data_IF_803212889111
#
_entry.id   IF_803212889111
#
_cell.length_a   1.000
_cell.length_b   1.000
_cell.length_c   1.000
_cell.angle_alpha   90.00
_cell.angle_beta   90.00
_cell.angle_gamma   90.00
#
_symmetry.space_group_name_H-M   'P 1'
#
loop_
_entity.id
_entity.type
_entity.pdbx_description
1 polymer ?
#
# COMPACT_ATOMS: atom_id res chain seq x y z
N UNK A 1 -19.69 11.28 24.10
CA UNK A 1 -18.52 10.82 23.92
C UNK A 1 -18.12 10.78 22.58
N UNK A 2 -17.03 11.41 22.49
CA UNK A 2 -16.21 11.50 21.17
C UNK A 2 -14.88 11.01 21.22
N UNK A 3 -14.22 9.91 20.54
CA UNK A 3 -13.20 8.87 20.44
C UNK A 3 -12.65 10.17 18.65
N UNK A 4 -11.58 10.67 19.57
CA UNK A 4 -10.62 11.80 18.07
C UNK A 4 -9.40 11.21 18.95
N UNK A 5 -8.42 9.82 18.35
CA UNK A 5 -7.30 9.59 18.34
C UNK A 5 -6.52 10.35 17.32
N UNK A 6 -4.87 10.10 17.48
CA UNK A 6 -4.33 10.58 16.30
C UNK A 6 -3.12 9.46 15.94
N UNK A 7 -2.70 9.31 15.08
CA UNK A 7 -1.54 8.20 15.13
C UNK A 7 -0.49 8.99 13.64
N UNK A 8 0.45 8.38 14.11
CA UNK A 8 1.82 9.08 13.17
C UNK A 8 1.78 7.21 11.99
N UNK A 9 1.73 7.59 10.66
CA UNK A 9 2.41 6.72 9.61
C UNK A 9 3.62 7.11 9.29
N UNK A 10 4.77 5.76 10.65
CA UNK A 10 5.90 6.46 10.46
C UNK A 10 6.85 5.79 9.43
N UNK A 11 6.38 4.28 9.08
CA UNK A 11 7.40 3.72 8.22
C UNK A 11 7.01 4.58 6.79
N UNK A 12 8.26 4.44 6.24
CA UNK A 12 8.55 5.40 4.86
C UNK A 12 10.01 5.63 4.02
N UNK A 13 10.34 5.97 2.68
CA UNK A 13 11.18 6.08 2.26
C UNK A 13 11.45 7.25 2.02
N UNK A 14 10.65 8.64 2.51
CA UNK A 14 11.28 10.10 2.62
C UNK A 14 12.18 10.26 4.27
N UNK A 15 11.70 9.33 5.10
CA UNK A 15 12.96 9.20 6.47
C UNK A 15 13.60 8.53 6.24
N UNK A 16 13.89 7.33 5.72
CA UNK A 16 15.40 6.65 5.21
C UNK A 16 15.85 7.08 4.34
N UNK A 17 15.67 8.06 3.68
CA UNK A 17 16.23 8.51 2.53
C UNK A 17 17.00 10.26 3.30
N UNK A 18 16.33 10.49 4.10
CA UNK A 18 16.69 11.56 4.90
C UNK A 18 17.85 11.30 5.98
N UNK A 19 17.70 10.05 6.48
CA UNK A 19 18.62 9.13 7.54
C UNK A 19 19.87 8.52 6.77
N UNK A 20 19.68 8.34 5.11
CA UNK A 20 21.23 8.51 4.37
C UNK A 20 21.72 9.40 4.17
N UNK A 21 21.07 10.38 3.83
CA UNK A 21 21.40 11.97 3.23
C UNK A 21 22.40 12.63 4.58
N UNK A 22 22.08 12.38 5.82
CA UNK A 22 22.43 13.27 6.91
C UNK A 22 23.09 12.57 8.29
N UNK A 23 23.29 10.65 7.88
CA UNK A 23 24.18 9.91 8.58
C UNK A 23 23.24 9.75 10.20
N UNK A 24 21.88 9.81 10.18
CA UNK A 24 20.93 9.67 11.22
C UNK A 24 20.53 8.67 11.11
N UNK A 25 20.14 7.90 12.09
CA UNK A 25 19.56 6.75 12.62
C UNK A 25 17.93 7.15 12.09
N UNK A 26 17.16 6.52 11.70
CA UNK A 26 15.56 6.40 10.53
C UNK A 26 14.66 6.61 12.21
N UNK A 27 15.07 5.78 13.28
CA UNK A 27 14.33 5.85 14.23
C UNK A 27 14.38 7.17 14.93
N UNK A 28 15.59 7.60 15.16
CA UNK A 28 15.67 9.49 15.58
C UNK A 28 15.32 10.49 14.61
N UNK A 29 14.78 9.93 13.91
CA UNK A 29 14.27 10.95 12.60
C UNK A 29 13.15 11.21 12.75
N UNK A 30 12.30 10.03 12.97
CA UNK A 30 10.83 9.82 13.48
C UNK A 30 10.57 10.13 14.78
N UNK A 31 11.28 9.76 15.53
CA UNK A 31 11.13 10.45 16.72
C UNK A 31 11.16 12.16 16.78
N UNK A 32 12.15 12.75 16.88
CA UNK A 32 11.83 14.41 16.41
C UNK A 32 10.93 15.07 15.42
N UNK A 33 10.61 14.22 14.69
CA UNK A 33 9.76 14.72 13.76
C UNK A 33 8.04 14.29 14.34
N UNK A 34 7.72 13.33 15.08
CA UNK A 34 6.10 13.14 16.27
C UNK A 34 6.55 14.23 16.88
N UNK A 35 7.77 14.23 17.64
CA UNK A 35 7.88 15.61 18.92
C UNK A 35 6.93 17.03 18.11
N UNK A 36 7.92 17.08 17.30
CA UNK A 36 7.78 18.61 16.37
C UNK A 36 6.31 18.43 15.98
N UNK A 37 5.75 17.46 15.15
CA UNK A 37 4.27 17.68 15.22
C UNK A 37 3.38 17.78 16.01
N UNK A 38 3.72 17.28 16.94
CA UNK A 38 2.89 16.91 18.66
C UNK A 38 3.19 18.30 19.15
N UNK A 39 3.92 19.34 19.32
CA UNK A 39 3.97 20.14 19.65
C UNK A 39 3.03 21.66 18.54
N UNK A 40 2.98 21.52 17.32
CA UNK A 40 2.56 22.10 16.22
C UNK A 40 0.81 21.95 16.44
N UNK A 41 0.51 20.76 16.84
CA UNK A 41 -0.84 20.57 16.77
C UNK A 41 -1.47 20.61 17.97
N UNK A 42 -0.72 20.61 19.19
CA UNK A 42 -1.32 21.06 20.21
C UNK A 42 -1.26 22.56 20.33
N UNK A 43 -0.42 23.49 19.68
CA UNK A 43 -0.10 24.97 19.83
C UNK A 43 -1.41 25.16 18.66
N UNK A 44 -2.05 24.75 17.45
CA UNK A 44 -2.88 24.79 16.91
C UNK A 44 -4.75 24.75 17.74
N UNK A 45 -4.70 23.37 18.84
CA UNK A 45 -5.65 23.78 19.49
C UNK A 45 -6.15 22.68 19.58
N UNK A 46 -6.01 21.66 18.58
CA UNK A 46 -6.31 20.34 18.31
C UNK A 46 -6.73 19.47 19.69
N UNK A 47 -8.20 19.17 19.28
CA UNK A 47 -8.46 17.99 21.06
C UNK A 47 -8.60 16.97 20.59
N UNK A 48 -7.28 16.29 20.40
CA UNK A 48 -7.25 15.11 19.97
C UNK A 48 -6.88 14.46 21.14
N UNK A 49 -7.17 13.04 21.76
CA UNK A 49 -6.94 11.77 22.74
C UNK A 49 -5.43 11.37 22.66
N UNK A 50 -4.74 12.17 23.25
CA UNK A 50 -3.15 12.30 22.87
C UNK A 50 -3.16 10.66 23.62
N UNK A 51 -3.91 10.14 24.87
CA UNK A 51 -3.53 9.16 25.67
C UNK A 51 -3.75 7.90 24.23
N UNK A 52 -4.65 7.98 23.38
CA UNK A 52 -4.98 6.61 22.64
C UNK A 52 -4.20 7.21 20.74
N UNK A 53 -2.80 8.15 21.36
CA UNK A 53 -1.92 7.70 20.15
C UNK A 53 -1.49 6.57 19.48
N UNK A 54 -0.89 6.47 18.17
CA UNK A 54 -0.61 5.17 17.89
C UNK A 54 0.63 5.56 16.80
N UNK A 55 2.01 4.95 16.98
CA UNK A 55 3.01 5.05 16.21
C UNK A 55 3.13 3.24 15.18
N UNK A 56 2.93 3.48 13.94
CA UNK A 56 2.93 2.07 13.20
C UNK A 56 4.26 1.82 13.09
N UNK A 57 5.13 2.20 13.39
CA UNK A 57 6.32 1.62 13.97
C UNK A 57 6.96 1.45 15.08
N UNK A 58 5.92 1.53 16.39
CA UNK A 58 5.48 0.70 17.46
C UNK A 58 6.10 -0.65 17.33
N UNK A 59 6.79 -1.75 17.78
CA UNK A 59 6.56 -3.32 17.81
C UNK A 59 5.17 -3.83 18.47
N UNK A 60 4.94 -3.04 19.21
CA UNK A 60 3.59 -3.59 20.04
C UNK A 60 2.18 -3.00 19.39
N UNK A 61 2.42 -1.95 17.64
CA UNK A 61 1.20 -2.07 17.41
C UNK A 61 1.24 -2.82 15.75
N UNK A 62 3.07 -2.82 15.36
CA UNK A 62 2.79 -3.39 13.88
C UNK A 62 2.96 -5.26 13.95
N UNK A 63 2.85 -5.72 15.04
CA UNK A 63 2.85 -7.35 15.93
C UNK A 63 1.31 -7.67 14.96
N UNK A 64 0.44 -6.50 15.47
CA UNK A 64 -0.35 -6.96 14.69
C UNK A 64 -0.77 -7.51 13.11
N UNK A 65 -0.06 -6.61 12.18
CA UNK A 65 0.08 -6.03 10.83
C UNK A 65 0.70 -7.64 10.81
N UNK A 66 1.28 -7.89 11.10
CA UNK A 66 2.73 -9.25 11.17
C UNK A 66 1.64 -10.38 11.21
N UNK A 67 0.49 -10.38 12.44
CA UNK A 67 -0.49 -11.33 12.61
C UNK A 67 -1.10 -11.62 11.60
N UNK A 68 -1.55 -10.69 11.17
CA UNK A 68 -2.52 -10.77 10.35
C UNK A 68 -2.30 -11.06 8.64
N UNK A 69 -0.68 -10.79 8.43
CA UNK A 69 -0.16 -11.56 7.29
C UNK A 69 0.22 -13.12 7.65
N UNK A 70 0.69 -13.67 8.57
CA UNK A 70 0.58 -14.66 9.04
C UNK A 70 -0.57 -15.44 9.08
N UNK A 71 -1.76 -15.06 9.25
CA UNK A 71 -3.06 -15.64 9.24
C UNK A 71 -3.30 -15.92 7.82
N UNK A 72 -2.93 -14.21 6.57
CA UNK A 72 -3.30 -14.87 5.42
C UNK A 72 -2.08 -15.71 4.39
N UNK A 73 -1.40 -16.13 5.06
CA UNK A 73 -0.52 -17.10 4.59
C UNK A 73 -1.03 -18.36 5.18
N UNK A 74 -1.21 -18.53 6.03
CA UNK A 74 -1.41 -19.76 7.13
C UNK A 74 -3.26 -20.54 5.96
N UNK A 75 -3.76 -19.70 5.66
CA UNK A 75 -5.21 -19.44 5.08
C UNK A 75 -5.24 -19.65 3.13
N UNK A 76 -3.51 -19.81 2.62
CA UNK A 76 -3.23 -19.40 1.58
C UNK A 76 -3.63 -18.92 0.58
N UNK A 77 -4.05 -17.45 0.96
CA UNK A 77 -4.29 -15.86 0.93
C UNK A 77 -3.05 -14.86 0.51
N UNK A 78 -2.17 -15.44 1.27
CA UNK A 78 -0.91 -14.74 0.94
C UNK A 78 0.89 -15.96 0.21
N UNK A 79 0.93 -15.48 -0.98
CA UNK A 79 1.79 -16.14 -1.43
C UNK A 79 3.00 -15.67 -2.14
N UNK A 80 3.77 -16.25 -2.28
CA UNK A 80 5.63 -15.56 -2.90
C UNK A 80 5.89 -16.17 -4.64
N UNK A 81 6.03 -14.61 -5.62
CA UNK A 81 6.23 -15.40 -6.88
C UNK A 81 7.20 -14.31 -7.82
N UNK A 82 7.33 -14.42 -8.64
CA UNK A 82 8.18 -13.55 -9.31
C UNK A 82 7.32 -12.80 -10.47
N UNK A 83 7.59 -11.50 -10.09
CA UNK A 83 7.55 -10.25 -11.16
C UNK A 83 8.59 -9.09 -11.88
N UNK A 84 7.85 -8.55 -12.23
CA UNK A 84 8.76 -7.35 -12.72
C UNK A 84 8.25 -5.86 -12.13
N UNK A 85 9.50 -5.64 -11.40
CA UNK A 85 9.14 -4.12 -10.89
C UNK A 85 9.77 -2.75 -11.50
N UNK A 86 9.66 -2.06 -11.48
CA UNK A 86 9.91 -0.94 -11.81
C UNK A 86 10.77 -0.31 -10.68
N UNK A 87 12.01 -0.27 -11.23
CA UNK A 87 13.35 0.20 -10.63
C UNK A 87 14.02 1.26 -10.34
N UNK A 88 14.19 1.78 -9.80
CA UNK A 88 15.30 3.16 -9.76
C UNK A 88 17.18 2.67 -9.25
N UNK A 89 17.64 2.94 -9.97
CA UNK A 89 19.09 2.22 -9.63
C UNK A 89 20.03 3.62 -8.86
N UNK A 90 19.51 4.76 -9.28
CA UNK A 90 19.70 5.95 -8.39
C UNK A 90 19.52 6.34 -7.52
N UNK A 91 18.44 5.87 -7.13
CA UNK A 91 17.62 5.81 -5.37
C UNK A 91 17.22 4.66 -4.91
N UNK A 92 17.99 3.17 -5.36
CA UNK A 92 17.63 2.13 -4.85
C UNK A 92 16.47 1.74 -4.57
N UNK A 93 15.44 2.07 -5.32
CA UNK A 93 13.91 2.05 -4.54
C UNK A 93 13.28 1.06 -6.02
N UNK A 94 11.91 0.08 -5.73
CA UNK A 94 10.72 -0.46 -5.98
C UNK A 94 10.11 1.07 -6.24
N UNK A 95 9.67 1.30 -7.67
CA UNK A 95 8.46 2.85 -7.38
C UNK A 95 7.50 1.94 -8.35
N UNK A 96 6.62 2.78 -7.19
CA UNK A 96 4.79 2.65 -8.10
C UNK A 96 5.16 2.82 -9.54
N UNK A 97 3.33 2.75 -10.43
CA UNK A 97 3.89 2.80 -11.79
C UNK A 97 3.36 4.38 -11.78
N UNK A 98 2.76 5.02 -10.76
CA UNK A 98 2.77 6.77 -10.66
C UNK A 98 3.54 7.11 -10.54
N UNK A 99 5.05 6.63 -9.79
CA UNK A 99 5.99 7.33 -9.70
C UNK A 99 7.26 7.42 -10.49
N UNK A 100 6.75 6.57 -11.88
CA UNK A 100 7.86 5.81 -13.02
C UNK A 100 7.45 6.34 -14.28
N UNK A 101 6.24 7.28 -14.35
CA UNK A 101 5.61 7.67 -15.58
C UNK A 101 6.70 8.08 -16.61
N UNK A 102 6.39 7.72 -17.90
CA UNK A 102 7.61 7.65 -19.30
C UNK A 102 8.81 6.71 -18.70
N UNK A 103 9.24 5.99 -17.52
CA UNK A 103 9.93 5.31 -17.54
C UNK A 103 11.21 6.30 -16.51
N UNK A 104 10.69 7.25 -16.57
CA UNK A 104 11.53 8.61 -15.35
C UNK A 104 11.22 8.39 -13.94
N UNK A 105 11.87 8.34 -13.22
CA UNK A 105 11.70 8.17 -11.75
C UNK A 105 11.32 9.85 -11.21
N UNK A 106 10.05 9.97 -10.40
CA UNK A 106 9.44 11.08 -9.98
C UNK A 106 10.73 12.02 -9.04
N UNK A 107 11.31 11.13 -8.22
CA UNK A 107 12.21 11.60 -7.51
C UNK A 107 13.80 11.82 -7.76
N UNK A 108 14.11 11.45 -8.61
CA UNK A 108 15.53 11.61 -8.87
C UNK A 108 15.91 12.21 -10.88
N UNK A 109 14.58 11.83 -11.09
CA UNK A 109 15.04 12.05 -12.67
C UNK A 109 15.82 11.31 -13.65
N UNK A 110 16.36 10.50 -12.71
CA UNK A 110 17.49 8.69 -13.51
C UNK A 110 16.16 8.10 -14.30
N UNK A 111 16.42 7.76 -15.27
CA UNK A 111 15.94 6.22 -15.79
C UNK A 111 15.52 4.88 -14.73
N UNK A 112 14.64 4.76 -14.86
CA UNK A 112 13.95 3.53 -14.83
C UNK A 112 13.95 2.29 -14.81
N UNK A 113 14.12 1.44 -14.33
CA UNK A 113 14.53 0.14 -15.60
C UNK A 113 13.43 -1.12 -14.90
N UNK A 114 13.24 -2.13 -15.79
CA UNK A 114 12.36 -3.28 -15.13
C UNK A 114 13.15 -4.37 -14.68
N UNK A 115 13.07 -5.05 -13.46
CA UNK A 115 13.47 -5.87 -12.84
C UNK A 115 12.99 -6.76 -12.00
N UNK A 116 12.96 -7.93 -12.44
CA UNK A 116 12.26 -9.21 -11.92
C UNK A 116 13.24 -8.94 -10.46
N UNK A 117 11.79 -9.68 -9.36
CA UNK A 117 11.72 -10.01 -8.01
C UNK A 117 10.97 -10.89 -7.81
N UNK A 118 11.39 -11.58 -6.65
CA UNK A 118 10.40 -12.20 -5.65
C UNK A 118 9.47 -11.48 -5.00
N UNK A 119 8.56 -11.15 -4.98
CA UNK A 119 7.34 -10.49 -4.30
C UNK A 119 6.06 -11.03 -3.46
N UNK A 120 5.83 -10.73 -2.38
CA UNK A 120 4.48 -11.36 -1.64
C UNK A 120 3.09 -11.04 -2.57
N UNK A 121 2.16 -11.88 -2.69
CA UNK A 121 1.21 -11.24 -3.07
C UNK A 121 -0.10 -11.67 -2.46
N UNK A 122 -1.32 -10.70 -2.12
CA UNK A 122 -2.62 -11.53 -1.84
C UNK A 122 -3.62 -11.81 -2.95
N UNK A 123 -3.89 -12.90 -2.58
CA UNK A 123 -4.88 -13.35 -4.01
C UNK A 123 -6.56 -12.51 -2.84
N UNK A 124 -6.33 -11.18 -3.59
CA UNK A 124 -7.77 -10.42 -3.73
C UNK A 124 -9.01 -10.74 -4.87
N UNK A 125 -8.38 -11.62 -5.66
CA UNK A 125 -9.39 -11.83 -6.16
C UNK A 125 -9.94 -12.87 -5.96
N UNK A 126 -9.51 -13.93 -5.29
CA UNK A 126 -10.75 -14.91 -4.13
C UNK A 126 -11.95 -14.18 -3.52
N UNK A 127 -11.90 -13.02 -3.33
CA UNK A 127 -13.20 -12.64 -2.76
C UNK A 127 -13.79 -11.42 -4.02
N UNK A 128 -13.74 -11.51 -4.93
CA UNK A 128 -14.32 -10.93 -5.89
C UNK A 128 -15.42 -10.78 -6.13
N UNK A 129 -16.15 -12.15 -6.08
CA UNK A 129 -17.59 -12.37 -6.37
C UNK A 129 -18.34 -12.47 -5.00
N UNK A 130 -17.54 -12.67 -3.74
CA UNK A 130 -18.23 -12.78 -2.58
C UNK A 130 -18.56 -11.00 -2.35
N UNK A 131 -17.74 -10.33 -2.70
CA UNK A 131 -17.43 -8.77 -2.45
C UNK A 131 -18.73 -8.30 -3.24
N UNK A 132 -18.81 -8.47 -4.36
CA UNK A 132 -20.26 -8.25 -4.80
C UNK A 132 -21.58 -8.34 -4.87
N UNK A 133 -21.50 -9.90 -4.22
CA UNK A 133 -22.70 -10.50 -3.71
C UNK A 133 -23.21 -9.88 -2.39
N UNK A 134 -22.32 -9.29 -1.47
CA UNK A 134 -22.32 -8.79 -0.09
C UNK A 134 -22.97 -7.40 -0.17
N UNK A 135 -22.52 -6.98 -1.86
CA UNK A 135 -23.39 -5.18 -1.73
C UNK A 135 -25.16 -5.52 -1.40
N UNK A 136 -25.33 -6.64 -1.60
CA UNK A 136 -27.24 -6.88 -1.73
C UNK A 136 -27.23 -6.70 0.14
N UNK A 137 -26.63 -6.71 1.09
CA UNK A 137 -26.21 -6.86 2.24
C UNK A 137 -26.37 -5.77 2.95
N UNK A 138 -26.12 -4.69 2.04
CA UNK A 138 -25.49 -3.52 2.49
C UNK A 138 -26.14 -2.49 2.26
N UNK A 139 -26.64 -1.43 2.84
CA UNK A 139 -27.55 -0.01 2.95
C UNK A 139 -26.62 0.73 2.19
N UNK A 140 -26.27 0.90 1.02
CA UNK A 140 -25.18 1.58 0.51
C UNK A 140 -26.23 2.85 -0.12
N UNK A 141 -25.56 4.12 -0.39
CA UNK A 141 -26.31 5.10 -1.42
C UNK A 141 -25.70 4.29 -2.59
N UNK A 142 -26.76 4.56 -3.98
CA UNK A 142 -26.75 3.85 -5.03
C UNK A 142 -25.40 3.83 -5.77
N UNK A 143 -25.29 5.25 -5.64
CA UNK A 143 -23.35 5.72 -6.09
C UNK A 143 -22.34 5.40 -5.43
N UNK A 144 -22.54 4.75 -4.79
CA UNK A 144 -21.54 4.09 -3.63
C UNK A 144 -21.67 2.76 -3.92
N UNK A 145 -22.46 1.71 -4.41
CA UNK A 145 -22.99 0.55 -5.07
C UNK A 145 -22.70 0.99 -6.29
N UNK A 146 -22.87 1.20 -7.51
CA UNK A 146 -21.93 1.24 -8.63
C UNK A 146 -20.43 1.31 -8.75
N UNK A 147 -19.98 2.27 -7.92
CA UNK A 147 -18.65 2.85 -7.85
C UNK A 147 -17.74 1.44 -7.52
N UNK A 148 -18.61 0.58 -6.23
CA UNK A 148 -17.99 -0.77 -5.65
C UNK A 148 -17.78 -1.74 -6.97
N UNK A 149 -19.26 -1.50 -7.67
CA UNK A 149 -19.62 -2.48 -8.55
C UNK A 149 -18.57 -2.78 -10.20
N UNK A 150 -18.07 -1.77 -10.35
CA UNK A 150 -17.56 -0.93 -11.48
C UNK A 150 -16.02 -1.21 -10.74
N UNK A 151 -15.31 -1.01 -9.70
CA UNK A 151 -14.35 -1.27 -9.09
C UNK A 151 -13.72 -2.42 -9.05
N UNK A 152 -14.78 -3.18 -9.16
CA UNK A 152 -14.44 -5.24 -8.97
C UNK A 152 -14.48 -5.48 -10.17
N UNK A 153 -15.06 -5.27 -11.53
CA UNK A 153 -15.12 -4.98 -12.74
C UNK A 153 -15.21 -6.46 -13.15
N UNK A 154 -16.77 -6.82 -13.24
CA UNK A 154 -16.75 -8.70 -13.18
C UNK A 154 -17.34 -8.04 -14.87
N UNK A 155 -16.73 -9.02 -15.87
CA UNK A 155 -16.99 -8.94 -17.21
C UNK A 155 -16.98 -10.76 -17.43
N UNK A 156 -17.71 -11.18 -18.57
CA UNK A 156 -17.81 -11.96 -19.33
C UNK A 156 -17.50 -10.94 -20.68
N UNK A 157 -16.65 -12.88 -21.24
CA UNK A 157 -16.08 -12.72 -22.24
C UNK A 157 -15.83 -13.98 -22.97
N UNK A 158 -15.80 -14.02 -24.44
CA UNK A 158 -15.32 -15.50 -25.08
C UNK A 158 -13.80 -15.40 -25.87
N UNK A 159 -13.16 -16.55 -25.32
CA UNK A 159 -12.00 -17.02 -26.13
C UNK A 159 -12.43 -18.09 -27.00
N UNK A 160 -11.98 -17.66 -28.26
CA UNK A 160 -12.07 -18.07 -29.91
C UNK A 160 -10.60 -18.43 -30.36
N UNK A 161 -10.44 -19.63 -30.68
CA UNK A 161 -9.51 -20.09 -31.17
C UNK A 161 -9.66 -20.22 -32.76
N UNK A 162 -8.47 -19.38 -33.60
CA UNK A 162 -8.51 -19.52 -35.22
C UNK A 162 -7.46 -20.07 -35.60
N UNK A 163 -7.59 -20.96 -36.06
CA UNK A 163 -6.34 -21.71 -37.20
C UNK A 163 -5.84 -21.06 -37.85
N UNK A 164 -4.49 -21.07 -38.05
CA UNK A 164 -4.14 -20.10 -39.17
C UNK A 164 -3.71 -21.02 -40.78
N UNK A 165 -4.26 -20.22 -41.00
CA UNK A 165 -4.25 -21.31 -43.00
C UNK A 165 -2.52 -21.44 -43.00
N UNK A 166 -2.26 -22.64 -43.75
CA UNK A 166 -0.63 -23.28 -43.77
C UNK A 166 0.22 -23.33 -42.73
N UNK A 167 -0.33 -23.16 -41.38
CA UNK A 167 0.57 -24.26 -39.98
C UNK A 167 -0.38 -25.27 -39.66
N UNK A 168 0.80 -26.61 -39.79
CA UNK A 168 0.68 -27.61 -39.46
C UNK A 168 0.20 -27.71 -37.98
#
# INVERSE_FOLDING_TARGET
NVLFPIGWDAFGLPTENYAMQTGKHPRKVTDDNIKIFTEQLNAAGYSFDWSRSVDTTDPEYYKWTQWIFVQLFKHGLAYKDKTYVNFCNSCKVVLANEDSQNGICDRCGSQVVQMEKDVWFLKIRAYADKLLEGLDEVDYLPRIRIEQENWIGRSYGAEVDFKLKDTE
#
